data_IF_767502356955
#
_entry.id   IF_767502356955
#
_cell.length_a   1.000
_cell.length_b   1.000
_cell.length_c   1.000
_cell.angle_alpha   90.00
_cell.angle_beta   90.00
_cell.angle_gamma   90.00
#
_symmetry.space_group_name_H-M   'P 1'
#
loop_
_entity.id
_entity.type
_entity.pdbx_description
1 polymer ?
#
# COMPACT_ATOMS: atom_id res chain seq x y z
N UNK A 1 -4.07 -3.09 -0.05
CA UNK A 1 -4.10 -3.65 1.25
C UNK A 1 -4.57 -5.09 1.20
N UNK A 2 -4.12 -5.75 1.83
CA UNK A 2 -4.16 -7.14 2.14
C UNK A 2 -4.70 -7.81 3.64
N UNK A 3 -5.59 -8.32 4.22
CA UNK A 3 -6.11 -8.55 5.34
C UNK A 3 -5.40 -10.28 5.60
N UNK A 4 -4.47 -9.68 6.41
CA UNK A 4 -3.76 -10.97 7.23
C UNK A 4 -5.24 -12.77 8.09
N UNK A 5 -5.81 -11.53 7.94
CA UNK A 5 -7.15 -12.92 8.36
C UNK A 5 -8.07 -13.66 7.45
N UNK A 6 -8.92 -13.27 6.32
CA UNK A 6 -9.35 -13.55 5.46
C UNK A 6 -8.70 -13.46 4.15
N UNK A 7 -7.78 -12.72 3.70
CA UNK A 7 -7.47 -12.37 2.39
C UNK A 7 -7.62 -11.99 1.49
N UNK A 8 -8.94 -10.75 2.23
CA UNK A 8 -9.59 -9.81 1.22
C UNK A 8 -8.17 -8.37 0.70
N UNK A 9 -8.38 -8.24 -0.33
CA UNK A 9 -7.76 -7.82 -1.21
C UNK A 9 -8.44 -5.99 -1.28
N UNK A 10 -7.89 -4.94 -1.08
CA UNK A 10 -8.36 -3.67 -1.38
C UNK A 10 -7.18 -3.34 -2.30
N UNK A 11 -7.72 -2.76 -3.86
CA UNK A 11 -6.42 -1.79 -4.75
C UNK A 11 -6.72 -0.33 -4.07
N UNK A 12 -5.36 0.39 -4.33
CA UNK A 12 -6.03 1.89 -4.13
C UNK A 12 -4.86 2.28 -4.97
N UNK A 13 -5.11 3.71 -5.65
CA UNK A 13 -3.96 4.88 -5.77
C UNK A 13 -4.37 6.01 -4.87
N UNK A 14 -2.94 6.69 -5.06
CA UNK A 14 -2.88 8.00 -3.68
C UNK A 14 -1.53 8.67 -4.58
N UNK A 15 -2.44 9.89 -4.90
CA UNK A 15 -1.58 11.02 -5.39
C UNK A 15 -0.03 11.35 -5.18
N UNK A 16 -0.45 11.53 -3.40
CA UNK A 16 0.86 12.28 -2.65
C UNK A 16 1.76 11.18 -2.27
N UNK A 17 1.63 9.65 -2.18
CA UNK A 17 2.64 8.73 -2.34
C UNK A 17 3.19 8.44 -3.57
N UNK A 18 2.55 8.41 -4.33
CA UNK A 18 2.95 8.33 -6.13
C UNK A 18 4.27 9.69 -5.98
N UNK A 19 4.24 10.86 -5.85
CA UNK A 19 4.81 11.61 -5.81
C UNK A 19 5.93 12.00 -4.44
N UNK A 20 5.78 10.95 -3.50
CA UNK A 20 6.60 11.25 -2.73
C UNK A 20 7.58 9.94 -3.23
N UNK A 21 7.15 8.94 -3.46
CA UNK A 21 8.06 7.47 -4.07
C UNK A 21 8.87 8.23 -5.04
N UNK A 22 8.45 9.02 -6.06
CA UNK A 22 9.37 9.51 -7.34
C UNK A 22 10.34 10.43 -6.22
N UNK A 23 10.36 11.17 -5.69
CA UNK A 23 10.77 12.09 -5.42
C UNK A 23 11.52 11.46 -4.78
N UNK A 24 11.70 10.60 -3.40
CA UNK A 24 12.67 9.71 -3.01
C UNK A 24 13.59 8.60 -3.83
N UNK A 25 13.30 8.29 -5.12
CA UNK A 25 14.17 7.64 -6.07
C UNK A 25 14.85 8.67 -6.95
N UNK A 26 14.16 9.70 -7.29
CA UNK A 26 14.74 10.55 -7.75
C UNK A 26 16.44 11.56 -7.24
N UNK A 27 16.13 11.81 -5.29
CA UNK A 27 16.85 11.99 -4.27
C UNK A 27 18.42 11.09 -3.98
N UNK A 28 17.65 9.67 -4.77
CA UNK A 28 18.90 8.61 -4.04
C UNK A 28 19.18 8.70 -5.75
N UNK A 29 19.17 8.96 -6.99
CA UNK A 29 19.58 8.94 -7.72
C UNK A 29 19.20 7.90 -8.78
N UNK A 30 17.89 7.30 -8.59
CA UNK A 30 17.27 5.92 -9.41
C UNK A 30 16.28 6.76 -10.09
N UNK A 31 16.22 6.06 -11.66
CA UNK A 31 15.32 6.36 -12.36
C UNK A 31 13.97 5.44 -12.14
N UNK A 32 12.78 5.55 -11.50
CA UNK A 32 11.58 5.07 -10.98
C UNK A 32 11.11 4.20 -12.68
N UNK A 33 10.70 2.83 -12.73
CA UNK A 33 10.80 2.07 -13.82
C UNK A 33 9.15 1.96 -13.84
N UNK A 34 9.07 1.13 -12.52
CA UNK A 34 7.82 0.54 -11.75
C UNK A 34 7.84 0.76 -10.35
N UNK A 35 6.87 0.98 -9.40
CA UNK A 35 6.74 -0.17 -8.01
C UNK A 35 5.88 -0.91 -7.33
N UNK A 36 6.11 -1.52 -6.76
CA UNK A 36 4.53 -2.53 -5.87
C UNK A 36 4.44 -2.15 -4.65
N UNK A 37 3.59 -1.36 -4.01
CA UNK A 37 2.90 -1.10 -3.01
C UNK A 37 2.38 -2.25 -2.21
N UNK A 38 2.85 -2.97 -1.16
CA UNK A 38 1.78 -3.84 -0.45
C UNK A 38 1.97 -3.48 0.89
N UNK A 39 0.49 -3.40 1.49
CA UNK A 39 0.10 -2.86 2.97
C UNK A 39 -0.79 -4.21 3.42
N UNK A 40 0.00 -5.06 4.47
CA UNK A 40 -0.64 -6.00 5.42
C UNK A 40 -1.50 -4.99 6.07
N UNK A 41 -2.43 -6.02 6.96
CA UNK A 41 -3.21 -5.27 7.94
C UNK A 41 -4.26 -6.47 8.05
N UNK A 42 -5.54 -5.76 8.87
CA UNK A 42 -7.04 -6.52 8.86
C UNK A 42 -7.86 -5.39 8.53
N UNK A 43 -8.90 -6.45 7.84
CA UNK A 43 -9.64 -5.42 6.85
C UNK A 43 -10.83 -5.21 8.09
N UNK A 44 -11.77 -4.10 8.18
CA UNK A 44 -12.95 -3.82 9.05
C UNK A 44 -13.99 -4.79 9.43
N UNK A 45 -14.44 -5.80 8.35
CA UNK A 45 -15.12 -7.11 8.39
C UNK A 45 -14.55 -7.77 9.61
N UNK A 46 -13.06 -7.86 9.53
CA UNK A 46 -12.49 -8.76 10.28
C UNK A 46 -12.19 -8.17 11.98
N UNK A 47 -11.65 -6.79 12.05
CA UNK A 47 -11.51 -5.93 13.45
C UNK A 47 -13.18 -5.67 13.86
N UNK A 48 -14.17 -6.03 13.12
CA UNK A 48 -15.21 -5.95 13.66
C UNK A 48 -15.79 -7.33 14.22
N UNK A 49 -15.56 -8.38 13.71
CA UNK A 49 -15.85 -9.65 14.46
C UNK A 49 -15.15 -10.09 16.11
N UNK A 50 -13.94 -9.19 15.94
CA UNK A 50 -13.39 -9.27 17.82
C UNK A 50 -14.12 -8.70 18.30
N UNK A 51 -15.36 -7.84 18.06
CA UNK A 51 -15.97 -6.93 19.58
C UNK A 51 -17.22 -8.21 19.56
#
# INVERSE_FOLDING_TARGET
>A
MICTECGEITEFVDEEIEKRQEKIAKEFGFAMKDHSMQIYGICPNCQNKKK
#
